data_IF_714241518054
#
_entry.id   IF_714241518054
#
_cell.length_a   1.000
_cell.length_b   1.000
_cell.length_c   1.000
_cell.angle_alpha   90.00
_cell.angle_beta   90.00
_cell.angle_gamma   90.00
#
_symmetry.space_group_name_H-M   'P 1'
#
loop_
_entity.id
_entity.type
_entity.pdbx_description
1 polymer ?
#
# COMPACT_ATOMS: atom_id res chain seq x y z
N UNK A 1 29.33 9.39 9.32
CA UNK A 1 28.87 10.03 10.26
C UNK A 1 27.82 9.60 10.71
N UNK A 2 27.60 8.65 12.09
CA UNK A 2 26.45 8.62 12.04
C UNK A 2 25.42 9.63 13.14
N UNK A 3 24.49 9.82 12.52
CA UNK A 3 23.56 10.79 12.91
C UNK A 3 22.61 10.46 14.66
N UNK A 4 22.91 11.05 15.49
CA UNK A 4 22.08 10.84 16.40
C UNK A 4 20.33 10.83 15.80
N UNK A 5 19.61 10.35 16.30
CA UNK A 5 17.76 10.27 16.73
C UNK A 5 17.37 11.59 16.78
N UNK A 6 18.06 12.34 17.95
CA UNK A 6 18.21 14.14 18.04
C UNK A 6 18.20 14.85 16.83
N UNK A 7 19.26 14.64 16.40
CA UNK A 7 19.47 15.39 14.87
C UNK A 7 18.73 14.88 13.61
N UNK A 8 18.26 13.80 13.56
CA UNK A 8 17.04 12.84 12.83
C UNK A 8 16.28 14.07 12.97
N UNK A 9 15.36 14.35 14.16
CA UNK A 9 14.20 14.40 14.16
C UNK A 9 13.92 16.53 14.15
N UNK A 10 15.30 16.71 14.78
CA UNK A 10 15.57 18.52 14.29
C UNK A 10 15.74 18.24 12.92
N UNK A 11 16.43 17.61 11.99
CA UNK A 11 16.69 17.96 10.64
C UNK A 11 15.08 17.91 10.15
N UNK A 12 14.26 16.68 10.19
CA UNK A 12 12.79 16.36 9.87
C UNK A 12 11.95 17.53 9.75
N UNK A 13 12.21 18.15 11.65
CA UNK A 13 11.57 19.71 11.81
C UNK A 13 11.65 20.36 10.90
N UNK A 14 13.18 20.64 10.73
CA UNK A 14 13.26 21.80 9.57
C UNK A 14 13.10 21.95 8.21
N UNK A 15 12.83 20.72 7.91
CA UNK A 15 13.10 20.49 6.40
C UNK A 15 11.68 21.41 5.65
N UNK A 16 11.95 22.12 4.69
CA UNK A 16 11.25 22.82 3.90
C UNK A 16 10.96 21.95 2.81
N UNK A 17 9.64 22.26 2.31
CA UNK A 17 9.13 21.47 0.88
C UNK A 17 10.32 21.02 -0.20
N UNK A 18 11.11 22.05 -0.46
CA UNK A 18 12.36 21.88 -1.08
C UNK A 18 13.13 20.92 -0.71
N UNK A 19 13.63 19.91 0.63
CA UNK A 19 14.47 19.65 1.46
C UNK A 19 13.62 17.99 0.92
N UNK A 20 12.00 17.79 0.82
CA UNK A 20 11.88 16.73 0.77
C UNK A 20 11.79 15.79 -0.51
N UNK A 21 12.21 14.46 -0.60
CA UNK A 21 11.98 13.58 -2.03
C UNK A 21 10.59 13.03 -1.83
N UNK A 22 10.39 13.21 -1.18
CA UNK A 22 8.61 12.67 -0.99
C UNK A 22 7.89 13.59 0.27
N UNK A 23 6.62 14.18 -0.28
CA UNK A 23 5.94 15.24 0.62
C UNK A 23 4.30 14.88 0.47
N UNK A 24 3.41 14.43 0.68
CA UNK A 24 2.38 14.36 1.27
C UNK A 24 1.63 15.46 2.52
N UNK A 25 1.24 16.01 1.80
CA UNK A 25 0.16 17.17 2.92
C UNK A 25 0.04 16.31 4.19
N UNK A 26 0.22 16.87 5.21
CA UNK A 26 -0.41 16.03 6.68
C UNK A 26 0.12 14.48 6.77
N UNK A 27 0.38 14.32 5.81
CA UNK A 27 0.99 12.15 5.68
C UNK A 27 2.33 12.30 5.96
N UNK A 28 3.06 11.09 5.31
CA UNK A 28 4.21 10.71 5.40
C UNK A 28 5.19 11.72 4.81
N UNK A 29 6.37 11.70 4.94
CA UNK A 29 7.58 12.71 3.77
C UNK A 29 9.14 11.67 4.47
N UNK A 30 9.12 11.83 3.16
CA UNK A 30 11.12 11.37 3.24
C UNK A 30 12.19 12.66 2.71
N UNK A 31 12.99 12.29 3.63
CA UNK A 31 14.19 13.33 3.57
C UNK A 31 15.35 12.71 3.04
N UNK A 32 16.06 13.30 2.42
CA UNK A 32 17.65 12.39 2.25
C UNK A 32 18.26 13.13 3.04
N UNK A 33 19.25 12.75 3.95
CA UNK A 33 19.79 13.29 5.37
C UNK A 33 21.30 12.47 4.37
N UNK A 34 22.07 12.26 3.53
CA UNK A 34 23.01 12.24 2.91
C UNK A 34 22.56 11.42 1.62
N UNK A 35 23.57 11.45 0.64
CA UNK A 35 23.75 10.57 -0.79
C UNK A 35 23.61 8.79 -0.54
N UNK A 36 23.20 8.12 0.26
CA UNK A 36 23.29 7.08 1.27
C UNK A 36 22.20 6.66 2.23
N UNK A 37 21.62 7.76 2.91
CA UNK A 37 20.54 7.85 3.33
C UNK A 37 19.36 9.05 3.62
N UNK A 38 18.63 8.00 3.60
CA UNK A 38 16.97 8.72 3.97
C UNK A 38 16.76 8.49 5.30
N UNK A 39 15.23 9.64 5.11
CA UNK A 39 14.46 9.36 6.73
C UNK A 39 13.40 9.16 6.28
N UNK A 40 12.25 8.41 6.33
CA UNK A 40 10.79 8.41 5.95
C UNK A 40 10.44 8.57 7.70
N UNK A 41 9.55 9.73 7.71
CA UNK A 41 8.21 10.27 9.04
C UNK A 41 7.17 10.83 8.38
N UNK A 42 6.58 10.24 10.14
CA UNK A 42 5.23 10.91 9.72
C UNK A 42 4.08 9.83 10.82
N UNK A 43 3.65 10.26 10.92
CA UNK A 43 2.21 9.84 11.70
C UNK A 43 2.09 8.39 11.55
N UNK A 44 1.69 8.10 10.03
CA UNK A 44 1.72 6.65 9.48
C UNK A 44 2.66 5.98 8.95
N UNK A 45 4.37 6.28 9.33
CA UNK A 45 5.22 5.45 9.38
C UNK A 45 5.68 4.51 10.49
N UNK A 46 5.16 3.55 10.50
CA UNK A 46 5.27 2.43 11.61
C UNK A 46 6.10 1.49 12.00
N UNK A 47 6.82 0.86 13.02
CA UNK A 47 7.58 -0.64 13.39
C UNK A 47 7.09 -1.16 12.38
N UNK A 48 6.28 -1.95 11.77
CA UNK A 48 5.60 -2.84 10.99
C UNK A 48 5.99 -2.69 9.14
N UNK A 49 6.00 -1.24 8.77
CA UNK A 49 6.88 -1.08 7.79
C UNK A 49 8.24 -1.17 7.64
N UNK A 50 8.87 -0.51 8.62
CA UNK A 50 10.23 -1.24 8.89
C UNK A 50 10.93 -2.46 8.58
N UNK A 51 9.88 -3.22 9.94
CA UNK A 51 10.00 -4.90 9.57
C UNK A 51 9.65 -5.50 8.32
N UNK A 52 8.58 -5.00 7.78
CA UNK A 52 8.49 -5.21 6.20
C UNK A 52 9.76 -5.05 5.41
N UNK A 53 9.95 -4.21 5.49
CA UNK A 53 11.26 -3.66 4.35
C UNK A 53 12.38 -4.61 4.80
N UNK A 54 12.88 -4.31 6.29
CA UNK A 54 14.27 -5.59 6.41
C UNK A 54 13.67 -7.03 6.13
N UNK A 55 12.26 -7.42 6.02
CA UNK A 55 12.11 -9.03 5.75
C UNK A 55 12.34 -9.03 4.28
N UNK A 56 11.82 -8.12 3.64
CA UNK A 56 12.27 -8.70 2.31
C UNK A 56 13.32 -7.99 2.04
N UNK A 57 14.33 -7.14 2.21
CA UNK A 57 15.69 -7.57 2.18
C UNK A 57 16.29 -7.77 2.12
N UNK A 58 16.00 -9.59 3.38
CA UNK A 58 16.52 -10.47 3.45
C UNK A 58 16.40 -11.87 2.54
N UNK A 59 14.89 -11.68 2.33
CA UNK A 59 14.23 -12.70 1.45
C UNK A 59 14.57 -12.96 0.15
N UNK A 60 14.88 -11.76 -0.60
CA UNK A 60 14.44 -11.56 -2.02
C UNK A 60 16.17 -11.37 -2.55
N UNK A 61 15.88 -11.27 -3.99
CA UNK A 61 17.21 -11.51 -4.76
C UNK A 61 17.78 -10.25 -4.88
N UNK A 62 18.95 -9.84 -4.67
CA UNK A 62 18.80 -8.39 -5.27
C UNK A 62 19.54 -7.69 -6.75
N UNK A 63 19.63 -9.26 -7.08
CA UNK A 63 19.79 -9.10 -9.05
C UNK A 63 18.26 -9.01 -9.39
N UNK A 64 17.59 -9.30 -9.18
CA UNK A 64 16.12 -9.29 -9.85
C UNK A 64 15.64 -7.93 -9.34
N UNK A 65 15.40 -7.68 -7.75
CA UNK A 65 14.84 -6.68 -7.02
C UNK A 65 15.60 -5.94 -6.07
N UNK A 66 15.86 -4.63 -6.15
CA UNK A 66 16.56 -3.96 -5.18
C UNK A 66 15.45 -3.28 -4.22
N UNK A 67 16.30 -4.03 -2.67
CA UNK A 67 15.34 -3.20 -1.39
C UNK A 67 16.38 -1.70 -0.79
N UNK A 68 15.76 -0.89 -0.05
CA UNK A 68 16.59 -0.11 0.58
C UNK A 68 16.79 -0.83 1.66
N UNK A 69 17.97 -0.96 2.32
CA UNK A 69 18.37 -1.48 3.65
C UNK A 69 17.90 -0.52 4.71
N UNK A 70 17.10 -1.03 5.79
CA UNK A 70 16.88 -0.63 7.17
C UNK A 70 17.97 -0.44 7.84
N UNK A 71 18.28 0.78 8.62
CA UNK A 71 19.33 1.13 9.06
C UNK A 71 18.71 1.41 10.58
N UNK A 72 17.63 2.11 11.06
CA UNK A 72 16.90 1.75 12.74
C UNK A 72 15.21 2.37 12.23
N UNK A 73 14.80 2.35 12.90
CA UNK A 73 13.21 2.72 13.57
C UNK A 73 13.07 3.04 14.57
N UNK A 74 12.56 4.45 15.00
CA UNK A 74 12.05 4.92 15.96
C UNK A 74 11.02 5.73 16.27
N UNK A 75 10.61 5.91 17.59
CA UNK A 75 8.77 7.15 17.10
C UNK A 75 9.96 7.95 18.09
N UNK A 76 9.23 8.85 18.23
CA UNK A 76 9.36 10.59 19.22
C UNK A 76 8.41 10.49 19.95
N UNK A 77 8.52 11.04 21.25
CA UNK A 77 7.59 11.68 22.18
C UNK A 77 6.28 11.65 21.12
N UNK A 78 5.99 11.98 20.55
CA UNK A 78 4.39 12.45 20.05
C UNK A 78 4.12 11.01 18.92
N UNK A 79 4.98 9.84 19.10
CA UNK A 79 4.44 8.92 18.21
C UNK A 79 4.30 9.04 16.80
N UNK A 80 5.19 10.12 16.18
CA UNK A 80 6.04 9.88 15.28
C UNK A 80 7.06 8.99 14.74
N UNK A 81 7.11 8.02 13.47
CA UNK A 81 7.18 7.30 13.86
C UNK A 81 8.45 7.83 12.53
N UNK A 82 9.87 7.17 12.66
CA UNK A 82 11.17 7.74 11.75
C UNK A 82 11.52 6.59 11.49
N UNK A 83 11.45 6.19 9.97
CA UNK A 83 12.14 5.06 9.40
C UNK A 83 13.62 5.31 8.73
N UNK A 84 14.65 5.09 9.05
CA UNK A 84 16.07 5.32 8.52
C UNK A 84 16.68 4.45 7.72
N UNK A 85 16.89 4.81 6.74
CA UNK A 85 17.26 3.49 5.43
C UNK A 85 17.89 4.36 4.36
N UNK A 86 18.12 3.11 3.96
CA UNK A 86 19.51 3.36 2.30
C UNK A 86 19.03 4.39 1.51
N UNK A 87 19.34 5.28 1.11
CA UNK A 87 18.78 6.58 0.24
C UNK A 87 19.75 5.49 -1.48
N UNK A 88 17.95 5.40 -2.31
CA UNK A 88 18.32 4.97 -3.17
C UNK A 88 18.13 6.28 -4.54
N UNK A 89 19.30 6.25 -5.06
CA UNK A 89 19.94 7.36 -6.34
C UNK A 89 19.05 6.33 -7.56
N UNK A 90 17.52 6.64 -7.95
CA UNK A 90 17.25 6.44 -9.19
C UNK A 90 15.97 7.24 -9.04
N UNK A 91 15.38 6.98 -10.71
CA UNK A 91 14.24 7.80 -10.75
C UNK A 91 13.22 7.30 -10.45
N UNK A 92 12.31 7.60 -10.25
CA UNK A 92 10.38 7.15 -10.98
C UNK A 92 10.23 7.52 -12.08
N UNK A 93 9.63 7.00 -12.74
CA UNK A 93 8.92 7.16 -13.87
C UNK A 93 6.97 7.29 -14.10
N UNK A 94 6.27 8.08 -14.46
CA UNK A 94 4.88 8.17 -13.98
C UNK A 94 4.13 6.87 -14.94
N UNK A 95 4.68 6.33 -15.94
CA UNK A 95 4.70 4.98 -17.54
C UNK A 95 5.37 4.38 -17.71
N UNK A 96 5.16 2.96 -18.17
CA UNK A 96 6.11 2.05 -18.73
C UNK A 96 5.57 1.40 -19.71
N UNK A 97 5.90 2.21 -20.63
CA UNK A 97 6.34 1.83 -21.95
C UNK A 97 7.11 1.24 -22.75
N UNK A 98 8.49 1.15 -21.76
CA UNK A 98 9.63 0.19 -22.67
C UNK A 98 9.07 -1.20 -22.46
N UNK A 99 9.28 -2.47 -22.99
CA UNK A 99 9.20 -3.24 -23.12
C UNK A 99 9.62 -4.03 -21.72
N UNK A 100 11.65 -3.54 -21.87
CA UNK A 100 12.55 -4.14 -20.96
C UNK A 100 11.82 -3.91 -19.80
N UNK A 101 11.44 -2.34 -19.22
CA UNK A 101 10.96 -2.19 -17.95
C UNK A 101 9.66 -3.21 -17.71
N UNK A 102 8.66 -3.41 -18.57
CA UNK A 102 7.36 -4.43 -18.24
C UNK A 102 8.41 -5.80 -17.98
N UNK A 103 9.01 -5.92 -18.96
CA UNK A 103 10.34 -7.30 -18.33
C UNK A 103 10.74 -7.68 -17.63
N UNK A 104 11.12 -6.54 -16.84
CA UNK A 104 11.85 -6.64 -15.22
C UNK A 104 10.91 -6.85 -14.30
N UNK A 105 9.62 -6.08 -14.45
CA UNK A 105 8.62 -6.27 -13.20
C UNK A 105 8.15 -7.61 -13.47
N UNK A 106 7.68 -7.85 -14.10
CA UNK A 106 7.33 -9.38 -14.94
C UNK A 106 7.90 -10.32 -13.64
N UNK A 107 9.76 -9.91 -14.17
CA UNK A 107 10.44 -10.95 -13.38
C UNK A 107 10.37 -10.87 -11.67
N UNK A 108 10.21 -9.41 -11.59
CA UNK A 108 10.26 -9.06 -9.95
C UNK A 108 8.56 -9.62 -9.41
N UNK A 109 8.16 -9.60 -10.07
CA UNK A 109 6.35 -10.45 -9.73
C UNK A 109 6.57 -12.17 -9.82
N UNK A 110 7.24 -12.59 -10.61
CA UNK A 110 7.73 -14.06 -10.70
C UNK A 110 8.31 -14.39 -9.64
N UNK A 111 9.53 -13.75 -9.27
CA UNK A 111 10.16 -13.65 -8.04
C UNK A 111 9.48 -13.77 -7.02
N UNK A 112 8.62 -12.47 -6.75
CA UNK A 112 7.58 -12.94 -5.39
C UNK A 112 6.81 -14.03 -5.17
N UNK A 113 6.37 -14.51 -6.09
CA UNK A 113 5.63 -15.80 -6.18
C UNK A 113 6.07 -17.06 -6.21
N UNK A 114 7.83 -17.16 -5.80
CA UNK A 114 8.49 -18.15 -5.41
C UNK A 114 8.78 -17.82 -3.82
N UNK A 115 8.28 -16.80 -2.93
CA UNK A 115 8.50 -16.55 -1.81
C UNK A 115 6.70 -17.00 -1.09
N UNK A 116 6.97 -18.16 -0.59
CA UNK A 116 5.74 -18.74 -0.06
C UNK A 116 5.48 -18.84 1.32
N UNK A 117 4.44 -18.67 2.13
CA UNK A 117 3.99 -18.76 3.33
C UNK A 117 2.69 -20.01 3.56
N UNK A 118 3.09 -20.31 4.68
CA UNK A 118 1.25 -21.13 5.34
C UNK A 118 0.24 -20.53 5.42
N UNK A 119 0.88 -19.13 6.18
CA UNK A 119 -0.24 -18.36 6.99
C UNK A 119 -0.02 -16.62 6.00
N UNK A 120 -1.31 -16.46 5.72
CA UNK A 120 -1.40 -15.19 5.32
C UNK A 120 -1.15 -14.24 6.12
N UNK A 121 -0.58 -12.34 6.06
CA UNK A 121 -0.68 -11.58 6.90
C UNK A 121 0.43 -10.56 6.14
N UNK A 122 1.33 -9.42 6.42
CA UNK A 122 1.57 -8.59 6.20
C UNK A 122 3.50 -9.40 6.92
N UNK A 123 3.82 -9.09 5.38
CA UNK A 123 5.86 -9.12 6.42
C UNK A 123 6.40 -9.06 7.65
N UNK A 124 6.08 -7.90 8.02
CA UNK A 124 6.30 -7.45 9.08
C UNK A 124 6.18 -7.61 10.42
N UNK A 125 4.89 -8.52 10.11
CA UNK A 125 3.54 -8.77 11.04
C UNK A 125 2.55 -7.39 11.38
N UNK A 126 1.62 -7.89 12.36
CA UNK A 126 0.59 -7.19 12.29
C UNK A 126 -0.27 -7.04 11.67
N UNK A 127 -1.10 -5.65 11.45
CA UNK A 127 -2.50 -4.93 10.92
C UNK A 127 -1.69 -5.19 9.11
N UNK A 128 -2.99 -5.50 8.41
CA UNK A 128 -3.00 -5.34 6.84
C UNK A 128 -3.68 -4.20 6.25
N UNK A 129 -2.64 -2.89 5.77
CA UNK A 129 -3.13 -1.49 5.61
C UNK A 129 -2.88 -1.46 4.29
N UNK A 130 -2.94 -2.87 3.60
CA UNK A 130 -3.09 -2.32 2.41
C UNK A 130 -4.79 -2.09 1.63
N UNK A 131 -4.73 -1.17 0.14
CA UNK A 131 -5.89 -0.43 0.20
C UNK A 131 -7.15 -1.48 -0.24
N UNK A 132 -6.49 -2.92 -0.49
CA UNK A 132 -7.56 -3.64 -0.58
C UNK A 132 -8.34 -4.09 0.58
N UNK A 133 -7.60 -3.80 1.59
CA UNK A 133 -8.77 -3.66 3.11
C UNK A 133 -9.41 -2.86 3.66
N UNK A 134 -9.34 -1.62 2.89
CA UNK A 134 -9.75 -0.42 3.08
C UNK A 134 -8.99 0.30 4.26
N UNK A 135 -9.87 1.81 4.39
CA UNK A 135 -9.50 2.55 5.39
C UNK A 135 -9.82 3.04 6.49
N UNK A 136 -10.17 1.99 7.34
CA UNK A 136 -10.66 1.47 8.41
C UNK A 136 -9.54 0.74 9.49
N UNK A 137 -9.42 0.38 10.45
CA UNK A 137 -9.41 -0.76 11.34
C UNK A 137 -8.54 -1.76 10.71
N UNK A 138 -7.13 -2.03 10.47
CA UNK A 138 -6.68 -2.92 9.39
C UNK A 138 -6.78 -4.25 9.98
N UNK A 139 -7.24 -5.13 9.29
CA UNK A 139 -7.17 -6.56 9.56
C UNK A 139 -6.28 -7.36 10.16
N UNK A 140 -5.88 -8.12 10.55
CA UNK A 140 -5.03 -9.58 11.10
C UNK A 140 -5.82 -10.97 10.69
N UNK A 141 -4.82 -11.37 10.25
CA UNK A 141 -5.45 -12.65 9.19
C UNK A 141 -4.48 -13.39 10.07
N UNK A 142 -4.90 -14.84 10.65
CA UNK A 142 -4.31 -16.11 11.07
C UNK A 142 -4.45 -16.95 9.84
N UNK A 143 -5.73 -17.16 8.90
CA UNK A 143 -5.95 -18.10 7.86
C UNK A 143 -6.87 -17.57 7.02
N UNK A 144 -6.77 -18.39 5.92
CA UNK A 144 -7.34 -17.80 4.43
C UNK A 144 -8.77 -17.87 4.89
N UNK A 145 -9.53 -18.45 5.66
CA UNK A 145 -10.97 -18.26 6.16
C UNK A 145 -11.52 -17.03 6.82
N UNK A 146 -9.95 -16.29 7.24
CA UNK A 146 -10.68 -14.95 7.59
C UNK A 146 -10.47 -14.00 6.57
N UNK A 147 -9.63 -13.86 5.76
CA UNK A 147 -9.23 -12.89 4.77
C UNK A 147 -10.77 -13.39 4.12
N UNK A 148 -11.06 -14.70 3.86
CA UNK A 148 -12.48 -14.91 3.35
C UNK A 148 -13.90 -14.42 3.74
N UNK A 149 -13.66 -14.72 5.30
CA UNK A 149 -14.56 -13.69 6.08
C UNK A 149 -14.35 -12.23 6.17
N UNK A 150 -13.79 -11.84 5.53
CA UNK A 150 -13.32 -10.44 5.80
C UNK A 150 -14.53 -9.99 4.17
N UNK A 151 -14.01 -10.49 3.48
CA UNK A 151 -14.50 -10.11 2.33
C UNK A 151 -16.17 -10.65 2.18
N UNK A 152 -16.89 -11.40 2.63
CA UNK A 152 -17.76 -12.28 2.57
C UNK A 152 -18.98 -12.06 3.08
N UNK A 153 -18.80 -10.93 4.39
CA UNK A 153 -19.51 -9.96 5.49
C UNK A 153 -19.60 -8.53 4.38
N UNK A 154 -18.74 -7.90 3.91
CA UNK A 154 -19.10 -6.93 2.85
C UNK A 154 -19.95 -7.19 1.56
N UNK A 155 -20.34 -8.68 1.56
CA UNK A 155 -21.05 -9.00 0.29
C UNK A 155 -22.76 -8.57 0.89
N UNK A 156 -23.10 -7.40 0.42
CA UNK A 156 -24.65 -7.37 0.25
C UNK A 156 -25.96 -8.27 -0.05
N UNK A 157 -25.65 -9.15 -0.53
CA UNK A 157 -26.09 -9.93 -1.43
C UNK A 157 -26.21 -11.52 -1.17
N UNK A 158 -27.10 -12.06 -0.73
CA UNK A 158 -27.13 -13.45 -0.27
C UNK A 158 -26.78 -14.33 -1.74
N UNK A 159 -25.87 -15.67 -1.70
CA UNK A 159 -25.40 -16.38 -2.74
C UNK A 159 -24.00 -15.91 -3.42
N UNK A 160 -23.43 -14.64 -3.13
CA UNK A 160 -22.45 -14.40 -3.83
C UNK A 160 -21.03 -14.70 -2.35
N UNK A 161 -20.47 -15.52 -2.65
CA UNK A 161 -19.44 -16.33 -1.85
C UNK A 161 -18.44 -16.43 -2.33
N UNK A 162 -16.96 -15.57 -1.73
CA UNK A 162 -15.70 -15.64 -2.06
C UNK A 162 -15.22 -16.85 -1.08
N UNK A 163 -14.64 -18.03 -2.13
CA UNK A 163 -13.63 -18.72 -1.59
C UNK A 163 -12.01 -18.60 -2.20
N UNK A 164 -11.13 -18.70 -1.70
CA UNK A 164 -9.68 -18.45 -1.62
C UNK A 164 -9.36 -19.92 -1.10
N UNK A 165 -9.87 -21.13 -1.38
CA UNK A 165 -9.47 -22.61 -0.78
C UNK A 165 -8.76 -22.78 -2.11
N UNK A 166 -7.40 -23.27 -1.35
CA UNK A 166 -6.34 -24.02 -2.84
C UNK A 166 -5.92 -22.83 -3.42
N UNK A 167 -5.68 -21.44 -2.88
CA UNK A 167 -4.81 -20.33 -3.13
C UNK A 167 -3.87 -20.50 -2.30
N UNK A 168 -2.62 -20.72 -3.06
CA UNK A 168 -1.01 -20.30 -2.54
C UNK A 168 -1.37 -19.10 -2.04
N UNK A 169 -0.60 -18.96 -0.91
CA UNK A 169 -0.41 -17.56 -0.21
C UNK A 169 1.44 -17.40 -0.71
N UNK A 170 1.36 -16.03 -1.47
CA UNK A 170 2.73 -15.35 -1.94
C UNK A 170 3.04 -14.55 -1.93
N UNK A 171 4.39 -13.87 -1.49
CA UNK A 171 4.38 -12.70 -1.37
C UNK A 171 3.98 -11.39 -2.49
N UNK A 172 3.08 -10.60 -1.97
CA UNK A 172 2.66 -9.68 -2.16
C UNK A 172 3.10 -8.17 -2.16
N UNK A 173 3.56 -7.08 -2.76
CA UNK A 173 3.90 -6.15 -2.51
C UNK A 173 2.41 -5.49 -2.09
N UNK A 174 1.27 -5.26 -2.87
CA UNK A 174 -0.24 -5.01 -2.52
C UNK A 174 0.27 -3.64 -3.05
N UNK A 175 1.09 -2.10 -3.05
CA UNK A 175 1.60 -1.10 -3.86
C UNK A 175 2.51 -0.84 -4.93
N UNK A 176 2.65 -1.95 -5.21
CA UNK A 176 3.49 -2.11 -6.52
C UNK A 176 3.08 -1.09 -7.80
N UNK A 177 3.29 0.42 -7.85
CA UNK A 177 2.68 1.36 -8.27
C UNK A 177 4.24 1.90 -8.50
N UNK A 178 4.17 3.26 -9.72
CA UNK A 178 5.10 4.00 -10.33
C UNK A 178 6.19 4.45 -9.40
N UNK A 179 5.59 5.02 -8.76
CA UNK A 179 5.56 6.14 -7.34
C UNK A 179 6.58 5.30 -6.41
N UNK A 180 6.45 3.77 -6.64
CA UNK A 180 7.15 2.86 -5.44
C UNK A 180 7.95 2.53 -6.16
N UNK A 181 8.67 2.86 -7.72
CA UNK A 181 9.78 1.70 -8.20
C UNK A 181 10.74 2.82 -8.46
N UNK A 182 11.74 2.63 -8.39
CA UNK A 182 12.84 3.48 -9.00
C UNK A 182 13.92 2.65 -10.18
N UNK A 183 13.97 3.62 -10.84
CA UNK A 183 15.20 2.52 -12.26
C UNK A 183 16.80 3.29 -11.55
N UNK A 184 17.39 2.08 -11.72
CA UNK A 184 18.50 2.61 -11.14
C UNK A 184 19.61 2.05 -12.14
N UNK A 185 20.55 3.15 -12.72
CA UNK A 185 21.63 2.94 -13.94
C UNK A 185 22.34 1.35 -13.78
N UNK A 186 21.91 0.61 -14.36
CA UNK A 186 22.64 -0.57 -15.22
C UNK A 186 22.30 -1.72 -13.85
N UNK A 187 21.72 -1.67 -12.96
CA UNK A 187 20.38 -2.19 -12.04
C UNK A 187 19.23 -2.82 -11.99
N UNK A 188 18.90 -3.78 -11.36
CA UNK A 188 17.41 -4.30 -11.37
C UNK A 188 16.96 -2.86 -10.57
N UNK A 189 15.41 -2.91 -10.95
CA UNK A 189 14.39 -2.18 -10.78
C UNK A 189 14.27 -2.26 -9.15
N UNK A 190 14.55 -1.33 -8.06
CA UNK A 190 14.24 -0.48 -6.54
C UNK A 190 13.11 -0.84 -6.38
N UNK A 191 12.02 -1.42 -5.57
CA UNK A 191 10.82 -1.52 -5.10
C UNK A 191 11.10 -0.73 -3.44
N UNK A 192 10.31 0.20 -3.45
CA UNK A 192 9.76 0.66 -2.27
C UNK A 192 8.68 0.75 -1.36
N UNK A 193 8.43 1.40 -0.38
CA UNK A 193 7.02 1.56 0.42
C UNK A 193 6.51 -0.08 0.69
N UNK A 194 7.17 -0.80 1.28
CA UNK A 194 6.86 -2.19 1.84
C UNK A 194 5.93 -2.42 2.81
N UNK A 195 4.78 -1.18 3.19
CA UNK A 195 4.14 -1.03 4.60
C UNK A 195 2.90 -1.83 4.05
N UNK A 196 2.17 -2.16 2.50
CA UNK A 196 1.31 -3.22 2.66
C UNK A 196 1.66 -4.49 2.13
N UNK A 197 3.30 -4.32 2.06
CA UNK A 197 4.19 -6.24 1.63
C UNK A 197 3.13 -7.26 2.71
N UNK A 198 3.24 -8.16 2.29
CA UNK A 198 2.97 -9.56 2.61
C UNK A 198 2.72 -10.76 2.25
N UNK A 199 2.47 -11.89 2.88
CA UNK A 199 1.85 -13.01 1.81
C UNK A 199 0.12 -13.37 1.91
N UNK A 200 0.11 -13.06 0.41
CA UNK A 200 -1.65 -13.22 0.27
C UNK A 200 -1.54 -14.43 -1.26
N UNK A 201 -3.27 -14.40 -1.60
CA UNK A 201 -2.91 -14.83 -2.86
C UNK A 201 -2.86 -14.03 -4.16
N UNK A 202 -1.82 -14.72 -5.06
CA UNK A 202 -1.18 -13.98 -5.90
C UNK A 202 -2.52 -13.08 -6.82
N UNK A 203 -4.05 -13.06 -6.75
CA UNK A 203 -4.75 -12.08 -7.59
C UNK A 203 -4.82 -10.96 -6.46
N UNK A 204 -4.39 -11.00 -5.80
CA UNK A 204 -4.68 -9.98 -4.56
C UNK A 204 -3.96 -8.68 -5.29
N UNK A 205 -2.50 -8.96 -5.88
CA UNK A 205 -1.91 -8.17 -7.18
C UNK A 205 -2.55 -7.32 -7.81
N UNK A 206 -3.48 -8.15 -8.33
CA UNK A 206 -4.37 -7.36 -9.55
C UNK A 206 -5.56 -7.21 -9.38
N UNK A 207 -5.55 -7.16 -7.76
CA UNK A 207 -7.28 -6.64 -7.01
C UNK A 207 -6.49 -5.15 -6.70
N UNK A 208 -5.43 -4.79 -6.11
CA UNK A 208 -4.74 -4.05 -6.07
C UNK A 208 -4.43 -2.73 -7.39
N UNK A 209 -4.14 -3.29 -8.15
CA UNK A 209 -3.94 -2.30 -9.34
C UNK A 209 -5.09 -2.34 -10.02
N UNK A 210 -6.51 -2.59 -10.03
CA UNK A 210 -7.33 -2.65 -10.07
C UNK A 210 -8.48 -1.43 -9.85
N UNK A 211 -8.59 -1.65 -8.16
CA UNK A 211 -9.15 -0.70 -7.18
C UNK A 211 -8.40 0.68 -7.79
N UNK A 212 -6.73 0.78 -7.22
CA UNK A 212 -6.20 2.34 -7.74
C UNK A 212 -6.60 2.82 -8.92
N UNK A 213 -6.44 2.42 -10.14
CA UNK A 213 -7.16 2.43 -11.11
C UNK A 213 -8.75 2.91 -11.40
N UNK A 214 -9.33 2.56 -10.96
CA UNK A 214 -11.06 3.12 -9.73
C UNK A 214 -10.97 4.69 -9.47
N UNK A 215 -9.81 4.25 -8.47
CA UNK A 215 -10.03 5.81 -7.27
C UNK A 215 -9.62 6.64 -8.35
N UNK A 216 -8.23 6.75 -9.01
CA UNK A 216 -7.21 7.53 -9.92
C UNK A 216 -8.01 7.98 -11.18
N UNK A 217 -8.66 6.98 -11.79
CA UNK A 217 -8.98 7.04 -13.04
C UNK A 217 -7.81 7.03 -14.24
N UNK A 218 -6.94 6.90 -13.36
CA UNK A 218 -5.33 6.70 -14.47
C UNK A 218 -5.61 4.81 -14.39
N UNK A 219 -4.72 4.81 -15.99
CA UNK A 219 -4.20 3.32 -15.88
C UNK A 219 -3.62 2.58 -15.23
N UNK A 220 -4.32 1.07 -14.56
CA UNK A 220 -3.25 0.76 -13.62
C UNK A 220 -1.81 0.63 -14.70
N UNK A 221 -1.03 0.11 -13.51
CA UNK A 221 0.41 0.22 -14.18
C UNK A 221 1.04 -1.56 -14.68
N UNK A 222 1.10 -2.13 -14.15
CA UNK A 222 0.69 -3.76 -14.17
C UNK A 222 -0.64 -4.47 -14.67
N UNK A 223 -0.57 -4.30 -15.92
CA UNK A 223 -1.21 -5.48 -16.80
C UNK A 223 -1.13 -6.75 -16.14
N UNK A 224 -1.79 -7.21 -14.72
CA UNK A 224 -1.30 -8.13 -14.39
C UNK A 224 -2.37 -9.07 -14.85
N UNK A 225 -2.64 -10.29 -15.81
CA UNK A 225 -3.00 -10.85 -16.65
C UNK A 225 -4.06 -11.94 -15.43
N UNK A 226 -5.55 -12.14 -15.09
CA UNK A 226 -6.37 -12.41 -14.67
C UNK A 226 -6.59 -14.15 -15.08
N UNK A 227 -6.36 -14.62 -14.83
CA UNK A 227 -6.88 -16.46 -15.38
C UNK A 227 -8.23 -16.12 -15.33
N UNK A 228 -9.14 -16.55 -16.29
CA UNK A 228 -10.58 -16.97 -16.77
C UNK A 228 -11.23 -17.44 -15.03
N UNK A 229 -10.62 -18.06 -14.74
CA UNK A 229 -11.29 -19.38 -13.12
C UNK A 229 -11.18 -18.06 -12.16
N UNK A 230 -10.26 -17.39 -12.36
CA UNK A 230 -10.13 -16.03 -11.14
C UNK A 230 -10.68 -15.05 -11.38
N UNK A 231 -11.30 -15.02 -12.58
CA UNK A 231 -12.53 -13.35 -12.74
C UNK A 231 -13.36 -13.27 -12.08
N UNK A 232 -14.13 -14.42 -11.53
CA UNK A 232 -15.47 -14.62 -10.61
C UNK A 232 -14.91 -14.49 -8.91
N UNK A 233 -13.48 -14.84 -8.88
CA UNK A 233 -13.05 -14.30 -7.40
C UNK A 233 -12.47 -12.75 -7.83
N UNK A 234 -12.04 -12.34 -8.17
CA UNK A 234 -11.64 -10.94 -8.32
C UNK A 234 -12.83 -9.79 -8.68
N UNK A 235 -13.64 -10.35 -9.12
CA UNK A 235 -15.04 -9.34 -8.89
C UNK A 235 -15.78 -9.56 -7.98
N UNK A 236 -15.87 -10.38 -6.96
CA UNK A 236 -16.31 -10.53 -5.43
C UNK A 236 -15.47 -9.70 -4.65
N UNK A 237 -13.97 -10.16 -4.64
CA UNK A 237 -13.11 -9.05 -3.96
C UNK A 237 -13.05 -7.23 -4.34
N UNK A 238 -13.27 -7.04 -5.75
CA UNK A 238 -13.37 -5.83 -5.61
C UNK A 238 -15.16 -5.15 -5.79
N UNK A 239 -15.93 -6.29 -5.56
CA UNK A 239 -17.38 -5.79 -5.28
C UNK A 239 -17.38 -5.35 -3.45
N UNK A 240 -16.80 -6.32 -2.64
CA UNK A 240 -16.67 -6.32 -1.39
C UNK A 240 -16.09 -5.10 -1.06
N UNK A 241 -14.68 -4.57 -1.48
CA UNK A 241 -13.98 -3.44 -1.27
C UNK A 241 -15.17 -2.20 -1.71
N UNK A 242 -15.97 -1.97 -3.04
CA UNK A 242 -16.51 -1.42 -2.82
C UNK A 242 -18.23 -0.82 -2.35
N UNK A 243 -18.05 -2.23 -2.02
CA UNK A 243 -19.10 -2.10 -0.62
C UNK A 243 -18.30 -1.30 0.92
N UNK A 244 -17.12 -1.43 0.79
CA UNK A 244 -16.59 -1.32 2.43
C UNK A 244 -16.57 0.44 2.29
N UNK A 245 -16.46 0.67 1.09
CA UNK A 245 -16.07 2.25 0.88
C UNK A 245 -17.94 3.52 1.28
N UNK A 246 -18.80 2.09 0.89
CA UNK A 246 -20.21 2.79 1.49
C UNK A 246 -20.68 2.79 2.45
N UNK A 247 -20.25 1.34 3.13
CA UNK A 247 -21.39 1.17 4.26
C UNK A 247 -19.88 0.61 5.10
N UNK A 248 -20.58 1.17 6.80
CA UNK A 248 -20.06 1.15 7.89
C UNK A 248 -19.74 -1.02 8.18
N UNK A 249 -18.68 -1.28 9.04
CA UNK A 249 -18.30 -2.48 9.35
C UNK A 249 -17.66 -2.40 10.20
N UNK A 250 -18.37 -3.12 11.37
CA UNK A 250 -17.83 -2.86 13.07
C UNK A 250 -17.09 -4.30 13.54
N UNK A 251 -16.30 -4.53 14.25
CA UNK A 251 -15.69 -5.72 14.72
C UNK A 251 -16.26 -6.29 16.18
N UNK A 252 -17.60 -6.65 16.52
CA UNK A 252 -17.68 -6.65 17.54
C UNK A 252 -17.48 -8.74 17.68
N UNK A 253 -17.01 -8.38 19.41
CA UNK A 253 -16.41 -9.58 19.51
C UNK A 253 -15.43 -10.90 18.54
N UNK A 254 -14.89 -9.64 17.88
CA UNK A 254 -13.83 -10.66 17.15
C UNK A 254 -14.14 -10.99 15.86
N UNK A 255 -15.48 -10.95 15.67
CA UNK A 255 -16.24 -10.90 14.32
C UNK A 255 -16.76 -9.38 13.75
N UNK A 256 -16.54 -9.36 12.71
CA UNK A 256 -16.85 -8.31 11.60
C UNK A 256 -18.49 -7.95 11.35
N UNK A 257 -19.19 -7.60 11.73
CA UNK A 257 -20.63 -7.16 11.41
C UNK A 257 -21.35 -5.74 10.83
N UNK A 258 -21.76 -6.19 9.39
CA UNK A 258 -22.60 -4.99 9.01
C UNK A 258 -23.23 -4.00 9.67
N UNK A 259 -23.22 -2.99 10.29
CA UNK A 259 -24.15 -1.92 10.81
C UNK A 259 -25.21 -1.56 9.98
N UNK A 260 -26.67 -1.57 11.20
CA UNK A 260 -27.61 -0.97 10.70
C UNK A 260 -27.36 0.30 10.54
N UNK A 261 -27.04 1.17 9.51
CA UNK A 261 -27.28 2.67 9.64
C UNK A 261 -28.67 3.19 9.77
N UNK A 262 -29.47 2.49 9.14
CA UNK A 262 -31.15 3.22 9.01
C UNK A 262 -31.36 3.76 10.13
N UNK A 263 -31.26 3.51 10.75
CA UNK A 263 -31.69 4.63 12.27
C UNK A 263 -30.84 6.25 12.16
N UNK A 264 -29.36 5.93 12.05
CA UNK A 264 -28.99 7.13 11.35
C UNK A 264 -29.26 7.99 10.81
N UNK A 265 -29.42 6.97 9.34
CA UNK A 265 -29.89 8.05 7.81
C UNK A 265 -31.40 8.58 8.42
N UNK A 266 -32.23 8.12 9.44
CA UNK A 266 -33.78 8.37 9.93
C UNK A 266 -33.93 9.74 10.20
N UNK A 267 -32.51 9.98 10.82
CA UNK A 267 -32.41 11.50 11.83
C UNK A 267 -32.40 13.03 10.63
N UNK A 268 -31.50 11.89 9.16
CA UNK A 268 -31.22 13.35 8.73
C UNK A 268 -32.32 13.19 7.54
N UNK A 269 -33.82 13.90 7.22
CA UNK A 269 -34.64 14.22 6.13
C UNK A 269 -34.55 14.86 4.98
N UNK A 270 -32.84 15.83 5.33
CA UNK A 270 -32.86 15.97 3.76
C UNK A 270 -32.21 15.37 2.44
N UNK A 271 -31.88 15.57 1.28
CA UNK A 271 -30.83 15.40 0.28
C UNK A 271 -29.58 15.02 0.93
N UNK A 272 -28.92 14.22 0.87
CA UNK A 272 -27.24 14.09 0.73
C UNK A 272 -26.32 15.53 0.51
N UNK A 273 -26.13 15.74 1.11
CA UNK A 273 -25.33 17.08 0.48
C UNK A 273 -24.34 16.65 -1.08
N UNK A 274 -24.59 17.34 -1.84
CA UNK A 274 -23.88 16.60 -3.53
C UNK A 274 -22.02 16.51 -2.71
N UNK A 275 -21.39 15.53 -2.94
CA UNK A 275 -20.48 15.33 -2.63
C UNK A 275 -19.67 16.95 -2.80
N UNK A 276 -18.48 17.56 -1.85
CA UNK A 276 -17.91 18.92 -1.95
C UNK A 276 -16.92 18.48 -3.33
N UNK A 277 -17.55 19.86 -4.31
CA UNK A 277 -16.11 19.37 -5.90
C UNK A 277 -15.43 19.07 -5.07
N UNK A 278 -14.65 18.29 -5.15
CA UNK A 278 -12.96 17.98 -5.65
C UNK A 278 -12.06 19.72 -5.22
N UNK A 279 -11.42 19.83 -3.84
CA UNK A 279 -11.04 21.38 -4.37
C UNK A 279 -10.26 21.52 -5.41
N UNK A 280 -10.81 22.38 -6.29
CA UNK A 280 -10.01 22.93 -7.11
C UNK A 280 -8.79 22.88 -6.87
N UNK A 281 -8.09 22.10 -8.06
CA UNK A 281 -6.52 22.60 -7.69
C UNK A 281 -6.19 23.56 -8.11
N UNK A 282 -5.30 23.97 -6.93
CA UNK A 282 -4.86 25.66 -7.68
C UNK A 282 -3.79 25.66 -8.66
N UNK A 283 -4.84 26.71 -9.71
CA UNK A 283 -4.21 27.22 -10.79
C UNK A 283 -3.00 28.29 -10.46
N UNK A 284 -1.93 28.29 -10.95
CA UNK A 284 -0.81 28.92 -10.69
C UNK A 284 -1.34 30.40 -11.63
N UNK A 285 -0.75 31.64 -10.60
CA UNK A 285 -1.13 32.83 -10.94
C UNK A 285 -0.58 32.30 -12.24
N UNK A 286 -1.12 33.11 -13.95
CA UNK A 286 -0.52 33.47 -14.99
C UNK A 286 1.10 34.40 -14.53
N UNK A 287 2.39 33.88 -15.22
CA UNK A 287 3.43 34.45 -15.54
C UNK A 287 2.87 35.50 -16.63
N UNK A 288 3.04 37.04 -16.33
CA UNK A 288 3.27 38.35 -17.24
C UNK A 288 4.25 37.77 -18.43
N UNK A 289 4.12 37.69 -19.64
CA UNK A 289 5.24 37.75 -20.42
C UNK A 289 5.53 39.29 -20.69
#
# INVERSE_FOLDING_TARGET
MVLSRDEIINRCDKAGPQDLVSHIPYGNSVLKLSDSVAVKFGSGVTKYEASSQEKAYQILDHCIVRVPKVYDFFEDGRGRGYLVMQFMAGETQETFTDPSQLDALSQVLDHFATRKSEKPGPLGGGPSSALLFGESDPPTFETIEDIERWFNIRHLVTGATLSLQGSELVLCHLDLFPRNILWLSDQPPCVLDWASAGYFPRIFEACSQLIRTRLEQSGGVLQIPIPECDKGRVSLILKAWGNAQRFHFTRAEGRYVKEDTSALLAEYPGPLPSPPHAPILYTPPDLPS
#
